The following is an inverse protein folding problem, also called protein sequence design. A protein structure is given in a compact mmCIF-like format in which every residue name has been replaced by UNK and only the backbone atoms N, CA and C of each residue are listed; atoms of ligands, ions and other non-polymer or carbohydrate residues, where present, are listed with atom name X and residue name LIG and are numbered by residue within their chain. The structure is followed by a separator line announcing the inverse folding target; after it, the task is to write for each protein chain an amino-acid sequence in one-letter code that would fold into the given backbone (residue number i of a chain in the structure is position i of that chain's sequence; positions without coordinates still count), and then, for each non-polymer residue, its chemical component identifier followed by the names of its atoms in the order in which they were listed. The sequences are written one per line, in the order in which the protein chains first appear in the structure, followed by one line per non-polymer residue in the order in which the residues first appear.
data_IF_240992761047
#
_entry.id   IF_240992761047
#
_cell.length_a   1.000
_cell.length_b   1.000
_cell.length_c   1.000
_cell.angle_alpha   90.00
_cell.angle_beta   90.00
_cell.angle_gamma   90.00
#
_symmetry.space_group_name_H-M   'P 1'
#
loop_
_entity.id
_entity.type
_entity.pdbx_description
1 polymer ?
#
# COMPACT_ATOMS: atom_id res chain seq x y z
N UNK A 1 5.18 32.43 5.36
CA UNK A 1 3.77 32.40 5.25
C UNK A 1 3.07 32.27 6.86
N UNK A 2 2.59 33.38 7.15
CA UNK A 2 1.96 33.45 8.80
C UNK A 2 0.75 33.30 8.53
N UNK A 3 0.20 31.41 8.53
CA UNK A 3 -0.89 31.06 8.17
C UNK A 3 -1.82 31.90 9.52
N UNK A 4 -1.22 32.26 10.91
CA UNK A 4 -2.03 32.99 11.73
C UNK A 4 -2.86 34.22 11.47
N UNK A 5 -3.09 34.54 10.24
CA UNK A 5 -3.27 35.71 9.61
C UNK A 5 -4.52 35.43 8.96
N UNK A 6 -4.88 34.06 8.25
CA UNK A 6 -5.82 33.20 6.90
C UNK A 6 -7.01 33.46 8.09
N UNK A 7 -8.20 33.61 7.86
CA UNK A 7 -9.55 33.26 8.28
C UNK A 7 -9.70 31.90 8.16
N UNK A 8 -10.15 31.02 8.87
CA UNK A 8 -10.31 29.87 8.88
C UNK A 8 -11.89 29.75 8.39
N UNK A 9 -12.05 28.43 7.87
CA UNK A 9 -13.17 28.42 7.04
C UNK A 9 -14.00 27.13 7.54
N UNK A 10 -15.03 26.64 7.53
CA UNK A 10 -15.63 25.29 7.30
C UNK A 10 -16.64 24.98 6.88
N UNK A 11 -17.24 24.48 5.91
CA UNK A 11 -18.33 24.05 5.05
C UNK A 11 -18.83 22.74 5.72
N UNK A 12 -20.34 22.72 5.90
CA UNK A 12 -20.88 21.76 6.71
C UNK A 12 -22.42 22.15 5.91
N UNK A 13 -22.83 20.68 5.37
CA UNK A 13 -24.44 20.62 4.90
C UNK A 13 -24.84 19.18 4.80
N UNK A 14 -25.73 19.43 3.67
CA UNK A 14 -25.87 17.53 2.80
C UNK A 14 -24.60 17.13 1.73
N UNK A 15 -23.50 17.69 1.81
CA UNK A 15 -22.63 17.94 1.02
C UNK A 15 -21.19 17.42 1.82
N UNK A 16 -19.96 17.02 0.97
CA UNK A 16 -18.89 16.42 1.75
C UNK A 16 -18.00 17.57 3.11
N UNK A 17 -18.15 17.40 3.96
CA UNK A 17 -17.20 18.68 4.84
C UNK A 17 -16.07 18.80 4.59
N UNK A 18 -15.94 20.28 4.36
CA UNK A 18 -14.47 21.11 4.47
C UNK A 18 -14.11 21.92 5.19
N UNK A 19 -13.01 22.06 5.77
CA UNK A 19 -12.41 23.12 6.55
C UNK A 19 -10.93 23.07 6.08
N UNK A 20 -10.28 24.28 6.45
CA UNK A 20 -8.87 25.01 5.86
C UNK A 20 -8.84 26.41 5.90
N UNK A 21 -8.45 26.71 4.88
CA UNK A 21 -8.10 28.72 5.38
C UNK A 21 -8.47 29.14 4.07
N UNK A 22 -8.97 30.54 3.84
CA UNK A 22 -9.71 31.38 2.81
C UNK A 22 -8.27 31.87 2.37
N UNK A 23 -8.26 32.03 0.96
CA UNK A 23 -7.09 32.25 0.39
C UNK A 23 -7.13 33.76 -0.06
N UNK A 24 -7.57 33.66 -0.87
CA UNK A 24 -8.58 34.50 -1.40
C UNK A 24 -10.06 35.19 -1.71
N UNK A 25 -10.04 36.31 -1.22
CA UNK A 25 -11.58 36.50 -1.50
C UNK A 25 -11.89 37.76 -2.20
N UNK A 26 -12.84 37.42 -3.13
CA UNK A 26 -12.79 38.74 -4.09
C UNK A 26 -14.47 39.01 -4.10
N UNK A 27 -14.52 40.32 -3.94
CA UNK A 27 -15.93 41.06 -4.06
C UNK A 27 -16.29 41.21 -5.44
N UNK A 28 -17.36 41.00 -5.88
CA UNK A 28 -17.92 41.24 -7.51
C UNK A 28 -19.40 41.47 -6.79
N UNK A 29 -19.90 42.55 -8.55
CA UNK A 29 -21.14 42.69 -8.25
C UNK A 29 -22.15 41.57 -7.96
N UNK A 30 -21.97 40.30 -8.45
CA UNK A 30 -22.64 39.45 -8.10
C UNK A 30 -22.72 38.76 -6.60
N UNK A 31 -21.78 39.48 -5.83
CA UNK A 31 -21.56 39.21 -4.70
C UNK A 31 -19.90 38.49 -4.27
N UNK A 32 -20.01 37.49 -3.25
CA UNK A 32 -18.57 37.11 -2.75
C UNK A 32 -18.18 35.59 -3.06
N UNK A 33 -16.34 35.79 -3.75
CA UNK A 33 -16.19 34.56 -4.15
C UNK A 33 -15.09 34.03 -2.98
N UNK A 34 -14.91 33.45 -2.94
CA UNK A 34 -13.89 32.84 -1.29
C UNK A 34 -12.82 31.45 -2.12
N UNK A 35 -11.47 31.99 -2.79
CA UNK A 35 -10.57 30.96 -2.97
C UNK A 35 -10.11 30.42 -1.68
N UNK A 36 -10.38 28.45 -1.21
CA UNK A 36 -10.27 28.36 0.09
C UNK A 36 -9.04 26.62 -0.38
N UNK A 37 -8.05 26.75 0.43
CA UNK A 37 -7.25 25.53 0.73
C UNK A 37 -7.43 24.89 1.98
N UNK A 38 -8.00 23.36 1.95
CA UNK A 38 -7.59 22.60 3.01
C UNK A 38 -6.37 22.90 4.20
N UNK A 39 -6.73 21.93 5.35
CA UNK A 39 -5.10 21.63 6.41
C UNK A 39 -3.72 21.64 5.86
N UNK A 40 -4.15 20.75 4.87
CA UNK A 40 -3.06 19.95 4.48
C UNK A 40 -1.97 21.02 4.00
N UNK A 41 -2.49 22.04 3.27
CA UNK A 41 -1.40 23.47 3.06
C UNK A 41 -0.59 23.87 3.96
N UNK A 42 -1.04 23.90 5.19
CA UNK A 42 0.15 24.54 6.90
C UNK A 42 0.90 23.27 6.43
N UNK A 43 1.17 22.18 6.13
CA UNK A 43 2.14 21.30 5.76
C UNK A 43 2.96 21.24 4.52
N UNK A 44 2.76 22.03 4.01
CA UNK A 44 3.43 22.60 2.78
C UNK A 44 5.44 22.72 2.79
N UNK A 45 5.08 23.34 4.42
CA UNK A 45 6.68 23.47 4.97
C UNK A 45 7.65 22.58 4.38
N UNK A 46 8.97 22.88 4.11
CA UNK A 46 10.11 21.68 3.77
C UNK A 46 10.80 21.93 5.08
N UNK A 47 11.42 20.44 5.65
CA UNK A 47 11.82 20.37 6.70
C UNK A 47 13.26 19.54 6.26
N UNK A 48 14.31 19.86 7.06
CA UNK A 48 15.50 19.36 7.21
C UNK A 48 15.82 18.79 8.99
N UNK A 49 15.56 17.06 9.01
CA UNK A 49 15.58 16.82 10.44
C UNK A 49 15.82 15.19 10.13
N UNK A 50 16.24 14.72 11.36
CA UNK A 50 16.50 13.85 11.30
C UNK A 50 15.71 13.42 12.84
N UNK A 51 15.33 11.98 13.02
CA UNK A 51 14.67 11.11 13.91
C UNK A 51 15.43 9.89 14.55
N UNK A 52 15.74 10.08 16.18
CA UNK A 52 16.10 8.88 16.05
C UNK A 52 15.22 7.93 17.41
N UNK A 53 15.35 6.81 17.25
CA UNK A 53 14.55 5.88 17.61
C UNK A 53 13.57 6.21 18.33
N UNK A 54 12.58 6.77 17.55
CA UNK A 54 11.50 7.10 17.40
C UNK A 54 9.81 6.60 16.78
N UNK A 55 8.99 6.78 17.05
CA UNK A 55 7.79 5.86 16.49
C UNK A 55 7.45 6.68 15.09
N UNK A 56 6.57 6.14 14.09
CA UNK A 56 6.02 6.84 13.38
C UNK A 56 4.66 7.50 13.83
N UNK A 57 4.54 7.62 14.91
CA UNK A 57 2.97 8.38 15.29
C UNK A 57 3.97 9.69 16.12
N UNK A 58 4.81 9.47 16.91
CA UNK A 58 5.59 10.37 17.69
C UNK A 58 6.51 11.33 16.41
N UNK A 59 6.88 10.78 14.97
CA UNK A 59 7.42 11.61 14.67
C UNK A 59 6.42 12.69 13.74
N UNK A 60 5.64 11.99 13.36
CA UNK A 60 3.94 12.88 12.71
C UNK A 60 3.83 13.80 13.82
N UNK A 61 3.49 13.00 15.33
CA UNK A 61 2.80 14.60 16.02
C UNK A 61 3.91 15.75 15.99
N UNK A 62 4.88 15.47 16.23
CA UNK A 62 6.05 16.22 16.23
C UNK A 62 6.37 17.58 15.09
N UNK A 63 6.31 16.62 13.72
CA UNK A 63 5.60 17.55 12.58
C UNK A 63 4.27 18.16 12.70
N UNK A 64 3.59 17.93 12.82
CA UNK A 64 1.90 18.26 12.56
C UNK A 64 1.86 19.50 13.81
N UNK A 65 2.52 19.57 15.17
CA UNK A 65 2.12 20.23 16.05
C UNK A 65 3.21 21.80 15.64
N UNK A 66 3.99 21.44 14.63
CA UNK A 66 4.89 23.03 14.25
C UNK A 66 3.69 23.56 13.03
N UNK A 67 3.00 22.75 12.44
CA UNK A 67 2.24 23.47 11.44
C UNK A 67 0.73 23.60 11.51
N UNK A 68 -0.10 23.53 13.46
CA UNK A 68 -0.88 23.73 13.78
C UNK A 68 -2.12 22.60 13.69
N UNK A 69 -1.84 21.80 13.00
CA UNK A 69 -2.60 20.58 12.79
C UNK A 69 -2.69 19.70 14.32
N UNK A 70 -4.29 19.53 14.63
CA UNK A 70 -4.25 18.63 15.32
C UNK A 70 -4.02 17.18 15.78
N UNK A 71 -2.96 16.62 16.69
CA UNK A 71 -2.28 15.12 16.35
C UNK A 71 -3.48 14.06 17.22
N UNK A 72 -4.31 14.88 17.71
CA UNK A 72 -5.58 13.39 18.66
C UNK A 72 -5.99 12.39 17.40
N UNK A 73 -6.16 12.31 16.29
CA UNK A 73 -6.51 11.23 15.46
C UNK A 73 -4.99 10.27 15.04
N UNK A 74 -3.66 10.53 15.42
CA UNK A 74 -2.56 9.58 15.44
C UNK A 74 -2.93 8.39 16.40
N UNK A 75 -2.93 7.20 15.53
CA UNK A 75 -3.29 6.20 16.46
C UNK A 75 -1.91 5.78 16.79
N UNK A 76 -1.36 5.33 17.78
CA UNK A 76 -0.23 4.86 18.95
C UNK A 76 0.78 3.71 17.55
N UNK A 77 1.62 3.99 18.07
CA UNK A 77 2.96 3.29 16.80
C UNK A 77 3.97 2.64 17.89
N UNK A 78 3.92 1.09 17.46
CA UNK A 78 4.97 0.78 18.53
C UNK A 78 6.50 0.35 17.94
N UNK A 79 6.73 0.03 16.47
CA UNK A 79 8.06 0.11 15.78
C UNK A 79 8.46 1.44 15.49
N UNK A 80 9.71 1.11 16.77
CA UNK A 80 11.10 2.30 16.64
C UNK A 80 11.84 2.14 15.83
N UNK A 81 12.03 3.53 14.79
CA UNK A 81 12.77 3.53 13.65
C UNK A 81 14.29 3.86 14.26
N UNK A 82 15.58 3.20 14.26
CA UNK A 82 16.94 3.57 14.95
C UNK A 82 16.54 4.95 14.05
N UNK A 83 16.99 5.09 13.11
CA UNK A 83 17.16 6.51 12.11
C UNK A 83 16.21 7.07 10.85
N UNK A 84 15.72 7.86 11.05
CA UNK A 84 15.17 8.51 9.49
C UNK A 84 15.63 9.65 9.03
N UNK A 85 15.73 10.17 8.45
CA UNK A 85 16.49 11.92 7.99
C UNK A 85 15.39 12.02 6.54
N UNK A 86 14.69 12.76 7.25
CA UNK A 86 14.78 13.81 5.47
C UNK A 86 15.35 14.94 5.38
N UNK A 87 15.65 15.14 3.92
CA UNK A 87 15.90 16.31 3.46
C UNK A 87 15.48 16.77 2.24
N UNK A 88 15.00 18.08 2.90
CA UNK A 88 14.34 19.64 2.06
C UNK A 88 12.75 18.62 1.60
N UNK A 89 12.09 17.65 2.61
CA UNK A 89 10.94 17.01 1.82
C UNK A 89 9.69 18.06 3.08
N UNK A 90 8.36 18.07 2.29
CA UNK A 90 7.06 18.61 2.88
C UNK A 90 7.11 18.12 3.83
N UNK A 91 6.17 18.46 5.26
CA UNK A 91 5.52 18.15 6.43
C UNK A 91 5.00 16.35 5.59
N UNK A 92 3.87 17.04 4.51
CA UNK A 92 2.47 16.06 4.51
C UNK A 92 3.00 15.22 3.44
N UNK A 93 4.10 15.17 2.85
CA UNK A 93 5.63 14.62 2.44
C UNK A 93 5.85 13.09 3.03
N UNK A 94 6.22 13.84 4.05
CA UNK A 94 7.00 13.19 5.15
C UNK A 94 6.01 12.30 5.68
N UNK A 95 4.89 12.35 6.10
CA UNK A 95 3.53 12.08 6.76
C UNK A 95 3.16 10.86 6.18
N UNK A 96 2.79 11.08 4.71
CA UNK A 96 2.91 9.86 3.98
C UNK A 96 3.63 8.77 3.62
N UNK A 97 5.11 9.46 3.67
CA UNK A 97 6.17 8.32 3.83
C UNK A 97 6.53 7.34 5.18
N UNK A 98 6.09 7.84 6.18
CA UNK A 98 5.85 7.43 7.54
C UNK A 98 4.94 6.14 7.22
N UNK A 99 3.66 6.89 6.73
CA UNK A 99 2.37 5.86 7.11
C UNK A 99 2.38 5.06 6.31
N UNK A 100 3.33 4.71 4.94
CA UNK A 100 3.27 3.64 3.98
C UNK A 100 4.65 2.53 4.36
N UNK A 101 5.67 3.44 5.23
CA UNK A 101 6.56 2.15 6.04
C UNK A 101 6.13 1.45 6.85
N UNK A 102 4.93 1.63 7.39
CA UNK A 102 4.43 0.64 8.31
C UNK A 102 2.60 0.31 7.45
N UNK A 103 2.53 -0.03 6.49
CA UNK A 103 0.80 0.18 5.80
C UNK A 103 0.20 0.93 6.34
N UNK A 104 -0.07 2.18 6.78
CA UNK A 104 -1.21 2.80 7.23
C UNK A 104 -1.69 3.79 6.54
N UNK A 105 -2.85 4.47 6.71
CA UNK A 105 -3.02 5.70 5.77
C UNK A 105 -2.80 6.76 7.13
N UNK A 106 -2.18 8.08 6.11
CA UNK A 106 -2.37 9.35 6.45
C UNK A 106 -3.57 10.61 5.86
N UNK A 107 -3.91 11.31 6.31
CA UNK A 107 -4.87 12.09 5.85
C UNK A 107 -5.01 13.39 7.23
N UNK A 108 -5.12 14.59 7.11
CA UNK A 108 -6.03 15.40 7.70
C UNK A 108 -7.80 15.73 7.20
N UNK A 109 -8.80 15.60 8.46
CA UNK A 109 -9.86 15.96 8.56
C UNK A 109 -10.34 17.24 8.32
N UNK A 110 -11.49 17.69 7.83
CA UNK A 110 -12.20 18.87 8.22
C UNK A 110 -11.95 19.49 9.46
N UNK A 111 -11.89 18.82 10.34
CA UNK A 111 -12.07 19.33 11.61
C UNK A 111 -10.36 19.67 11.70
N UNK A 112 -9.30 19.73 11.12
CA UNK A 112 -8.11 20.09 11.21
C UNK A 112 -6.98 19.11 12.09
N UNK A 113 -8.17 18.11 12.91
CA UNK A 113 -7.54 16.51 12.94
C UNK A 113 -6.52 15.58 12.22
N UNK A 114 -5.60 15.66 11.95
CA UNK A 114 -4.85 14.39 11.44
C UNK A 114 -4.85 12.95 11.99
N UNK A 115 -5.60 12.41 11.08
CA UNK A 115 -5.88 10.71 11.04
C UNK A 115 -4.31 9.96 10.49
N UNK A 116 -3.72 8.99 11.39
CA UNK A 116 -3.06 8.39 11.05
C UNK A 116 -3.82 6.84 11.68
N UNK A 117 -3.78 5.88 10.93
CA UNK A 117 -4.33 4.47 11.22
C UNK A 117 -4.13 3.37 10.49
N UNK A 118 -4.45 2.45 10.92
CA UNK A 118 -4.16 1.42 10.18
C UNK A 118 -5.28 1.22 8.61
N UNK A 119 -4.80 0.39 7.53
CA UNK A 119 -5.58 0.62 6.00
C UNK A 119 -6.74 -0.57 6.67
N UNK A 120 -8.16 0.06 6.52
CA UNK A 120 -8.86 -0.78 6.75
C UNK A 120 -8.80 -2.09 6.14
N UNK A 121 -9.16 -2.96 5.70
CA UNK A 121 -8.93 -4.94 5.54
C UNK A 121 -10.16 -4.70 4.38
N UNK A 122 -11.04 -4.17 5.02
CA UNK A 122 -12.83 -3.88 3.81
C UNK A 122 -12.73 -2.41 3.98
N UNK A 123 -13.00 -1.69 2.61
CA UNK A 123 -12.99 -0.31 2.29
C UNK A 123 -14.44 -0.54 1.76
N UNK A 124 -15.22 0.42 2.36
CA UNK A 124 -17.21 0.85 1.69
C UNK A 124 -16.46 1.67 0.62
N UNK A 125 -17.09 1.14 -0.31
CA UNK A 125 -17.12 1.85 -2.01
C UNK A 125 -18.15 1.97 -2.53
N UNK A 126 -18.94 2.51 -4.14
CA UNK A 126 -19.93 2.50 -4.47
C UNK A 126 -19.70 1.36 -5.73
N UNK A 127 -21.08 0.99 -5.66
CA UNK A 127 -21.34 0.00 -6.96
C UNK A 127 -22.48 1.00 -8.05
N UNK A 128 -21.83 1.37 -8.95
CA UNK A 128 -22.69 2.33 -10.40
C UNK A 128 -23.33 1.21 -11.15
N UNK A 129 -24.79 1.55 -11.21
CA UNK A 129 -25.72 0.74 -12.66
C UNK A 129 -25.74 2.39 -13.49
N UNK A 130 -26.06 1.95 -14.68
CA UNK A 130 -26.85 2.76 -15.42
C UNK A 130 -28.46 2.61 -14.90
N UNK A 131 -29.42 4.14 -14.48
CA UNK A 131 -28.73 5.29 -14.61
C UNK A 131 -27.93 6.27 -13.69
N UNK A 132 -27.87 5.58 -12.75
CA UNK A 132 -27.53 6.26 -11.53
C UNK A 132 -25.31 7.60 -11.92
N UNK A 133 -25.46 7.41 -13.28
CA UNK A 133 -24.21 7.88 -13.14
C UNK A 133 -24.16 8.63 -14.13
N UNK A 134 -23.93 9.75 -15.04
CA UNK A 134 -23.86 10.20 -16.56
C UNK A 134 -22.36 10.23 -17.07
N UNK A 135 -21.67 10.83 -18.29
CA UNK A 135 -21.08 11.55 -19.06
C UNK A 135 -19.48 10.71 -18.68
N UNK A 136 -20.01 9.16 -19.14
CA UNK A 136 -19.11 8.27 -18.54
C UNK A 136 -18.18 8.46 -19.42
N UNK A 137 -16.76 8.95 -19.19
CA UNK A 137 -15.48 8.97 -20.26
C UNK A 137 -14.52 8.61 -19.79
N UNK A 138 -14.00 7.88 -20.91
CA UNK A 138 -12.75 6.79 -21.00
C UNK A 138 -11.69 7.25 -21.44
N UNK A 139 -10.35 7.99 -21.00
CA UNK A 139 -9.29 7.67 -21.86
C UNK A 139 -8.40 6.96 -21.79
N UNK A 140 -7.52 6.07 -22.33
CA UNK A 140 -6.56 5.18 -22.72
C UNK A 140 -5.06 5.77 -22.96
N UNK A 141 -4.35 5.97 -22.21
CA UNK A 141 -3.43 6.34 -23.23
C UNK A 141 -2.07 5.60 -22.84
N UNK A 142 -1.84 5.22 -24.16
CA UNK A 142 -1.08 3.85 -24.30
C UNK A 142 0.61 4.61 -24.71
N UNK A 143 0.50 5.61 -25.00
CA UNK A 143 1.87 6.50 -25.84
C UNK A 143 2.88 5.77 -24.90
N UNK A 144 3.06 5.63 -23.51
CA UNK A 144 4.25 5.06 -23.00
C UNK A 144 5.01 3.83 -22.88
N UNK A 145 3.76 3.54 -23.97
CA UNK A 145 3.91 1.41 -23.56
C UNK A 145 4.90 1.09 -24.26
N UNK A 146 5.34 0.44 -23.05
CA UNK A 146 6.88 -0.87 -23.35
C UNK A 146 6.15 -1.96 -23.11
N UNK A 147 6.40 -2.86 -24.06
CA UNK A 147 6.42 -4.35 -23.65
C UNK A 147 7.56 -5.53 -23.65
N UNK A 148 8.60 -5.14 -23.72
CA UNK A 148 10.04 -5.56 -23.07
C UNK A 148 10.90 -4.57 -22.76
N UNK A 149 11.74 -4.71 -21.88
CA UNK A 149 13.04 -3.91 -21.67
C UNK A 149 14.03 -4.87 -21.81
N UNK A 150 15.43 -4.01 -21.92
CA UNK A 150 16.41 -5.02 -22.26
C UNK A 150 17.46 -4.06 -21.94
N UNK A 151 18.64 -4.88 -20.75
CA UNK A 151 19.49 -3.94 -20.18
C UNK A 151 21.13 -4.49 -20.63
N UNK A 152 22.05 -3.49 -20.63
CA UNK A 152 23.40 -3.88 -21.43
C UNK A 152 23.85 -2.98 -20.56
N UNK A 153 24.89 -4.06 -19.63
CA UNK A 153 26.21 -3.63 -19.10
C UNK A 153 27.53 -2.75 -19.97
N UNK A 154 28.73 -2.73 -19.33
CA UNK A 154 30.01 -2.47 -20.06
C UNK A 154 30.25 -3.06 -21.37
N UNK A 155 30.40 -2.55 -22.18
CA UNK A 155 30.96 -2.66 -23.86
C UNK A 155 29.88 -3.62 -24.20
N UNK A 156 28.62 -2.85 -24.18
CA UNK A 156 27.28 -3.65 -24.51
C UNK A 156 27.02 -4.57 -24.25
N UNK A 157 27.20 -5.42 -23.33
CA UNK A 157 27.14 -7.17 -22.61
C UNK A 157 25.77 -6.81 -22.70
N UNK A 158 25.10 -7.82 -23.32
CA UNK A 158 23.32 -7.88 -22.71
C UNK A 158 23.50 -8.55 -21.46
N UNK A 159 22.87 -8.33 -20.38
CA UNK A 159 22.39 -8.65 -19.18
C UNK A 159 20.94 -9.44 -18.52
N UNK A 160 20.12 -9.16 -19.34
CA UNK A 160 18.73 -9.60 -19.13
C UNK A 160 18.12 -8.78 -19.99
N UNK A 161 16.78 -9.54 -20.14
CA UNK A 161 15.41 -9.04 -20.81
C UNK A 161 14.16 -9.29 -19.77
N UNK A 162 13.55 -8.14 -19.48
CA UNK A 162 12.20 -8.42 -19.18
C UNK A 162 11.01 -8.46 -20.14
N UNK A 163 10.12 -9.39 -20.37
CA UNK A 163 8.93 -9.02 -21.40
C UNK A 163 7.41 -9.65 -20.55
N UNK A 164 6.78 -8.96 -21.23
CA UNK A 164 4.80 -9.50 -21.17
C UNK A 164 4.23 -9.59 -22.43
N UNK A 165 4.04 -11.34 -22.45
CA UNK A 165 3.64 -11.79 -23.63
C UNK A 165 1.96 -11.46 -23.61
N UNK A 166 1.44 -11.11 -22.57
CA UNK A 166 -0.05 -10.70 -22.87
C UNK A 166 0.12 -9.10 -23.63
N UNK A 167 0.42 -8.37 -22.85
CA UNK A 167 1.02 -7.03 -23.60
C UNK A 167 1.65 -6.61 -25.26
N UNK A 168 2.59 -8.07 -25.29
CA UNK A 168 3.25 -8.66 -26.88
C UNK A 168 1.95 -8.28 -27.73
N UNK A 169 1.44 -9.17 -27.34
CA UNK A 169 -0.04 -10.07 -28.07
C UNK A 169 -1.06 -8.76 -28.30
N UNK A 170 -0.98 -7.72 -27.21
CA UNK A 170 -2.24 -6.77 -27.45
C UNK A 170 -1.06 -5.37 -27.97
N UNK A 171 -0.34 -5.09 -27.85
CA UNK A 171 0.39 -4.19 -28.44
C UNK A 171 1.76 -3.87 -29.85
N UNK A 172 1.98 -5.53 -29.47
CA UNK A 172 3.12 -5.74 -30.52
C UNK A 172 4.07 -5.21 -29.97
N UNK A 173 5.46 -5.81 -30.06
CA UNK A 173 6.88 -6.26 -29.54
C UNK A 173 7.22 -4.77 -29.26
N UNK A 174 7.30 -3.92 -28.64
CA UNK A 174 7.99 -2.61 -28.27
C UNK A 174 9.06 -2.61 -27.31
N UNK A 175 10.20 -2.47 -27.30
CA UNK A 175 10.83 -2.45 -26.43
C UNK A 175 11.78 -1.19 -26.04
N UNK A 176 12.54 -1.06 -24.99
CA UNK A 176 12.96 -0.03 -24.39
C UNK A 176 14.50 -0.42 -24.18
N UNK A 177 15.60 -0.04 -24.51
CA UNK A 177 17.05 -0.08 -24.18
C UNK A 177 17.98 0.73 -23.32
N UNK A 178 18.57 -0.40 -22.20
CA UNK A 178 18.93 0.54 -21.38
C UNK A 178 20.56 0.08 -20.87
N UNK A 179 21.32 1.00 -21.33
CA UNK A 179 22.74 0.59 -21.40
C UNK A 179 23.33 1.26 -19.89
N UNK A 180 23.85 0.56 -19.20
CA UNK A 180 24.27 1.12 -17.54
C UNK A 180 25.20 0.10 -17.05
N UNK A 181 26.89 1.32 -17.38
CA UNK A 181 27.60 0.13 -17.35
C UNK A 181 27.92 0.29 -15.62
N UNK A 182 27.47 0.48 -14.87
CA UNK A 182 27.37 0.15 -13.22
C UNK A 182 26.73 -0.97 -12.95
N UNK A 183 26.06 -2.09 -13.57
CA UNK A 183 25.83 -3.39 -14.06
C UNK A 183 26.47 -4.18 -14.26
N UNK A 184 26.99 -5.39 -13.74
CA UNK A 184 28.10 -6.27 -14.10
C UNK A 184 27.80 -7.96 -13.75
N UNK A 185 26.26 -8.15 -13.47
CA UNK A 185 25.63 -9.21 -13.33
C UNK A 185 24.04 -9.31 -14.53
N UNK A 186 23.99 -10.07 -14.29
CA UNK A 186 22.56 -10.45 -15.24
C UNK A 186 21.65 -9.97 -13.97
N UNK A 187 21.80 -10.37 -12.65
CA UNK A 187 20.59 -10.12 -11.86
C UNK A 187 20.57 -8.84 -11.53
N UNK A 188 21.36 -7.69 -11.72
CA UNK A 188 21.56 -6.63 -11.29
C UNK A 188 20.78 -5.90 -12.64
N UNK A 189 21.07 -6.47 -14.09
CA UNK A 189 20.40 -6.47 -15.22
C UNK A 189 18.88 -6.32 -15.05
N UNK A 190 18.57 -7.60 -14.85
CA UNK A 190 17.25 -8.31 -14.65
C UNK A 190 16.09 -7.19 -13.19
N UNK A 191 16.94 -7.09 -12.38
CA UNK A 191 16.55 -5.95 -11.47
C UNK A 191 15.89 -4.50 -12.00
N UNK A 192 17.25 -4.08 -12.52
CA UNK A 192 16.79 -2.84 -13.21
C UNK A 192 15.83 -3.23 -14.47
N UNK A 193 15.78 -4.28 -15.03
CA UNK A 193 14.94 -4.11 -16.10
C UNK A 193 13.60 -4.43 -15.66
N UNK A 194 13.38 -4.66 -14.79
CA UNK A 194 12.23 -5.14 -14.15
C UNK A 194 11.69 -3.62 -13.19
N UNK A 195 12.38 -2.71 -12.69
CA UNK A 195 12.17 -1.55 -12.12
C UNK A 195 12.06 -0.63 -13.25
N UNK A 196 12.37 -0.69 -14.34
CA UNK A 196 12.16 0.53 -15.39
C UNK A 196 10.67 -0.56 -16.12
N UNK A 197 10.60 -2.05 -16.48
CA UNK A 197 9.34 -2.36 -17.00
C UNK A 197 8.10 -1.85 -16.15
N UNK A 198 7.96 -1.85 -14.75
CA UNK A 198 7.33 -1.56 -14.03
C UNK A 198 6.75 -0.27 -13.53
N UNK A 199 7.72 0.60 -14.21
CA UNK A 199 7.57 2.24 -13.96
C UNK A 199 7.04 2.26 -15.06
N UNK A 200 7.49 2.07 -16.62
CA UNK A 200 7.07 2.64 -17.92
C UNK A 200 6.16 2.03 -18.72
N UNK A 201 6.09 0.48 -17.73
CA UNK A 201 4.67 -0.03 -18.79
C UNK A 201 3.35 -0.06 -18.26
N UNK A 202 2.76 1.72 -18.37
CA UNK A 202 1.48 1.83 -17.66
C UNK A 202 0.69 2.52 -18.72
N UNK A 203 0.15 1.60 -19.15
CA UNK A 203 -1.42 2.35 -19.89
C UNK A 203 -1.92 3.08 -18.37
N UNK A 204 -1.94 4.43 -19.07
CA UNK A 204 -2.66 4.93 -17.70
C UNK A 204 -4.24 5.20 -18.84
N UNK A 205 -4.86 4.53 -18.03
CA UNK A 205 -6.43 4.23 -17.58
C UNK A 205 -6.83 5.38 -16.77
N UNK A 206 -7.31 6.62 -17.83
CA UNK A 206 -8.00 7.90 -16.88
C UNK A 206 -9.43 7.82 -17.34
N UNK A 207 -10.53 7.69 -16.49
CA UNK A 207 -11.51 8.47 -16.72
C UNK A 207 -12.58 9.58 -16.21
N UNK A 208 -13.75 9.80 -16.41
CA UNK A 208 -14.83 10.46 -15.20
C UNK A 208 -15.60 10.33 -15.66
N UNK A 209 -16.65 10.32 -14.12
CA UNK A 209 -18.49 10.30 -14.55
C UNK A 209 -19.10 10.76 -13.33
N UNK A 210 -20.13 11.70 -13.64
CA UNK A 210 -20.60 12.42 -12.88
C UNK A 210 -22.08 11.54 -11.98
N UNK A 211 -21.93 11.83 -11.18
CA UNK A 211 -23.47 11.09 -9.83
C UNK A 211 -23.55 12.19 -9.30
N UNK A 212 -25.13 11.59 -9.00
CA UNK A 212 -25.53 12.24 -7.43
C UNK A 212 -24.74 12.78 -6.44
N UNK A 213 -25.05 13.82 -5.08
CA UNK A 213 -24.44 14.21 -4.41
C UNK A 213 -24.45 12.53 -3.30
N UNK A 214 -22.85 11.91 -2.84
CA UNK A 214 -22.97 11.29 -2.37
C UNK A 214 -22.17 11.15 -1.02
N UNK A 215 -22.57 11.33 -0.20
CA UNK A 215 -22.18 11.45 1.58
C UNK A 215 -20.45 10.81 1.45
N UNK A 216 -20.19 9.80 1.09
CA UNK A 216 -19.10 9.13 1.31
C UNK A 216 -18.33 9.58 0.43
N UNK A 217 -18.49 9.67 -0.78
CA UNK A 217 -17.46 9.69 -1.74
C UNK A 217 -16.39 10.69 -1.82
N UNK A 218 -15.48 9.90 -1.60
CA UNK A 218 -14.53 10.76 -1.81
C UNK A 218 -12.96 10.27 -2.13
N UNK A 219 -11.44 10.93 -2.75
CA UNK A 219 -10.93 10.46 -3.38
C UNK A 219 -10.08 9.52 -2.45
N UNK A 220 -9.31 8.19 -3.12
CA UNK A 220 -8.97 7.47 -2.40
C UNK A 220 -9.76 6.00 -2.11
N UNK A 221 -11.06 6.51 -2.40
CA UNK A 221 -12.24 5.57 -2.70
C UNK A 221 -12.17 4.12 -3.91
N UNK A 222 -12.76 3.03 -3.58
CA UNK A 222 -12.62 1.93 -4.79
C UNK A 222 -14.07 2.08 -5.30
N UNK A 223 -14.44 2.02 -6.56
CA UNK A 223 -15.91 1.65 -7.26
C UNK A 223 -15.99 0.95 -8.05
N UNK A 224 -17.05 0.28 -8.49
CA UNK A 224 -17.28 -0.58 -9.37
C UNK A 224 -17.94 0.16 -10.19
N UNK A 225 -17.74 0.11 -11.78
CA UNK A 225 -18.80 0.82 -12.77
C UNK A 225 -19.69 -0.28 -13.73
N UNK A 226 -20.87 -0.42 -13.73
CA UNK A 226 -21.31 -1.77 -14.34
C UNK A 226 -21.81 -0.96 -15.57
N UNK A 227 -21.13 -0.84 -17.20
CA UNK A 227 -21.81 -0.08 -18.59
C UNK A 227 -22.95 -0.66 -18.67
N UNK A 228 -23.41 -0.17 -19.43
CA UNK A 228 -24.58 0.10 -20.19
C UNK A 228 -24.83 -1.90 -20.83
N UNK A 229 -25.09 -2.21 -21.00
CA UNK A 229 -25.76 -3.35 -21.79
C UNK A 229 -25.24 -3.54 -23.20
N UNK A 230 -25.15 -2.39 -23.76
CA UNK A 230 -24.80 -1.94 -25.35
C UNK A 230 -23.47 -1.74 -25.44
N UNK A 231 -22.70 -1.48 -24.30
CA UNK A 231 -21.47 -1.11 -24.02
C UNK A 231 -20.36 -2.31 -24.60
N UNK A 232 -19.42 -1.66 -25.01
CA UNK A 232 -18.20 -3.23 -25.22
C UNK A 232 -17.52 -3.25 -23.87
N UNK A 233 -17.42 -2.52 -22.87
CA UNK A 233 -17.04 -2.33 -21.54
C UNK A 233 -17.69 -3.12 -20.84
N UNK A 234 -16.59 -4.12 -19.69
CA UNK A 234 -17.02 -5.01 -18.79
C UNK A 234 -17.15 -4.16 -17.43
N UNK A 235 -17.93 -4.79 -16.05
CA UNK A 235 -17.93 -4.22 -14.92
C UNK A 235 -16.06 -4.14 -14.73
N UNK A 236 -15.89 -2.70 -14.27
CA UNK A 236 -14.08 -2.87 -14.16
C UNK A 236 -14.74 -2.10 -12.73
N UNK A 237 -13.67 -2.16 -11.53
CA UNK A 237 -13.18 -1.53 -10.21
C UNK A 237 -12.02 -0.98 -10.83
N UNK A 238 -12.44 0.67 -10.60
CA UNK A 238 -11.54 2.15 -10.29
C UNK A 238 -11.04 2.96 -9.13
N UNK A 239 -10.10 3.41 -8.84
CA UNK A 239 -9.56 4.10 -8.07
C UNK A 239 -10.13 5.29 -8.70
N UNK A 240 -10.77 5.97 -7.39
CA UNK A 240 -11.03 7.56 -7.30
C UNK A 240 -9.71 7.89 -6.89
N UNK A 241 -9.70 9.12 -7.94
CA UNK A 241 -8.56 9.57 -7.74
C UNK A 241 -8.45 11.26 -7.48
N UNK A 242 -10.05 11.75 -7.51
CA UNK A 242 -10.51 13.17 -7.06
C UNK A 242 -12.27 13.17 -7.22
N UNK A 243 -12.30 13.67 -6.43
CA UNK A 243 -14.27 13.99 -6.86
C UNK A 243 -14.05 15.41 -6.23
N UNK A 244 -14.72 16.11 -7.61
CA UNK A 244 -15.52 17.76 -7.67
C UNK A 244 -17.15 18.09 -7.20
N UNK A 245 -16.90 18.36 -6.30
CA UNK A 245 -18.75 18.44 -5.96
C UNK A 245 -19.48 20.42 -6.66
N UNK A 246 -20.09 19.88 -6.87
CA UNK A 246 -20.66 21.46 -8.18
C UNK A 246 -22.12 21.52 -6.85
N UNK A 247 -22.52 22.64 -6.68
CA UNK A 247 -23.95 22.43 -6.30
C UNK A 247 -24.33 24.36 -6.95
N UNK A 248 -25.38 24.03 -7.90
CA UNK A 248 -26.06 25.75 -8.05
C UNK A 248 -27.30 24.81 -8.36
N UNK A 249 -28.21 25.87 -8.58
CA UNK A 249 -29.62 25.96 -8.87
C UNK A 249 -30.08 24.99 -9.66
N UNK A 250 -29.47 24.58 -10.47
CA UNK A 250 -30.09 23.61 -11.83
C UNK A 250 -29.25 22.02 -11.09
N UNK A 251 -28.21 21.71 -10.83
CA UNK A 251 -27.52 20.61 -10.99
C UNK A 251 -26.69 20.55 -8.98
N UNK A 252 -26.77 19.57 -8.57
CA UNK A 252 -26.22 18.85 -7.42
C UNK A 252 -25.41 17.54 -8.04
N UNK A 253 -24.33 17.53 -8.08
CA UNK A 253 -23.27 16.45 -8.63
C UNK A 253 -21.99 16.14 -8.33
N UNK A 254 -21.49 15.01 -8.00
CA UNK A 254 -19.78 14.60 -8.03
C UNK A 254 -19.56 14.72 -9.71
N UNK A 255 -18.22 15.32 -9.98
CA UNK A 255 -17.69 14.77 -11.00
C UNK A 255 -16.66 13.91 -10.64
N UNK A 256 -16.37 12.62 -10.80
CA UNK A 256 -15.69 11.69 -10.29
C UNK A 256 -14.56 10.84 -11.16
N UNK A 257 -13.38 11.57 -10.75
CA UNK A 257 -12.01 11.50 -11.44
C UNK A 257 -11.58 9.99 -11.39
N UNK A 258 -10.97 8.85 -12.33
CA UNK A 258 -10.83 7.49 -11.94
C UNK A 258 -9.73 7.39 -12.71
N UNK A 259 -9.00 6.50 -11.98
CA UNK A 259 -7.48 5.73 -12.31
C UNK A 259 -8.04 3.88 -12.94
N UNK A 260 -7.02 3.50 -13.65
CA UNK A 260 -7.48 1.83 -13.36
C UNK A 260 -6.30 1.20 -12.45
N UNK A 261 -6.36 1.92 -10.92
CA UNK A 261 -5.63 1.15 -9.54
C UNK A 261 -4.98 2.42 -9.39
N UNK A 262 -4.71 1.91 -7.74
CA UNK A 262 -4.16 3.06 -7.00
C UNK A 262 -2.89 3.79 -7.90
N UNK A 263 -2.71 4.93 -7.51
CA UNK A 263 -1.61 5.52 -8.22
C UNK A 263 -0.30 5.24 -7.13
N UNK A 264 0.61 4.39 -8.26
CA UNK A 264 2.08 4.21 -7.42
C UNK A 264 2.68 5.23 -6.49
N UNK A 265 3.10 5.20 -5.08
CA UNK A 265 3.83 6.15 -5.19
C UNK A 265 4.31 7.24 -5.51
N UNK A 266 5.14 8.49 -5.41
CA UNK A 266 6.26 8.62 -6.75
C UNK A 266 7.42 8.50 -5.90
N UNK A 267 8.17 8.16 -7.18
CA UNK A 267 9.71 7.84 -7.12
C UNK A 267 10.54 8.30 -6.56
N UNK A 268 10.36 9.54 -6.27
CA UNK A 268 11.27 10.44 -5.64
C UNK A 268 10.63 10.19 -3.79
N UNK A 269 9.56 9.16 -3.58
CA UNK A 269 9.84 8.91 -1.92
C UNK A 269 10.55 7.25 -1.84
N UNK A 270 11.56 7.55 -2.12
CA UNK A 270 12.92 6.65 -1.43
C UNK A 270 12.99 6.55 -0.45
N UNK A 271 13.01 5.49 0.35
CA UNK A 271 13.44 5.43 1.40
C UNK A 271 14.94 4.52 1.51
N UNK A 272 15.97 5.10 1.96
CA UNK A 272 17.34 4.35 2.00
C UNK A 272 16.89 4.32 3.14
N UNK A 273 17.14 3.21 3.65
CA UNK A 273 17.66 2.73 4.88
C UNK A 273 19.19 2.91 5.41
N UNK A 274 19.23 3.53 5.93
CA UNK A 274 20.72 4.13 6.37
C UNK A 274 21.76 3.46 6.23
N UNK A 275 22.59 3.42 5.31
CA UNK A 275 23.32 2.16 4.83
C UNK A 275 24.15 1.92 6.01
N UNK A 276 24.18 0.18 6.49
CA UNK A 276 24.86 -0.62 7.25
C UNK A 276 26.36 0.04 6.86
N UNK A 277 27.22 1.14 7.32
CA UNK A 277 28.56 1.22 6.98
C UNK A 277 29.02 0.22 7.65
N UNK A 278 29.50 -0.28 6.85
CA UNK A 278 30.92 -1.48 6.72
C UNK A 278 32.34 -0.66 6.83
N UNK A 279 32.12 -0.16 8.22
CA UNK A 279 33.29 0.41 8.82
C UNK A 279 33.60 -0.06 10.17
N UNK A 280 34.21 -1.23 10.74
CA UNK A 280 34.52 -1.66 11.73
C UNK A 280 35.27 -1.16 12.19
N UNK A 281 35.58 0.02 12.99
CA UNK A 281 36.36 0.84 13.82
C UNK A 281 36.43 -0.43 14.51
N UNK A 282 37.78 -1.15 15.17
CA UNK A 282 37.79 -2.11 16.34
C UNK A 282 37.70 -1.62 17.74
N UNK A 283 36.31 -1.41 18.17
CA UNK A 283 36.23 -0.49 19.24
C UNK A 283 35.31 -1.96 20.12
N UNK A 284 36.01 -2.88 20.81
CA UNK A 284 34.84 -4.02 21.47
C UNK A 284 33.91 -3.15 22.14
N UNK A 285 32.64 -3.43 21.77
CA UNK A 285 31.44 -3.15 22.21
C UNK A 285 31.06 -4.50 22.73
N UNK A 286 31.27 -4.82 24.00
CA UNK A 286 30.56 -5.90 24.60
C UNK A 286 28.88 -5.63 24.60
N UNK A 287 28.64 -6.32 23.76
CA UNK A 287 26.72 -6.35 23.51
C UNK A 287 26.59 -7.87 24.76
N UNK A 288 25.44 -6.14 26.06
CA UNK A 288 24.98 -7.55 26.85
C UNK A 288 24.20 -8.54 26.48
N UNK A 289 24.14 -9.52 26.71
CA UNK A 289 23.65 -11.13 26.54
C UNK A 289 21.83 -10.88 25.85
N UNK A 290 21.32 -9.23 26.66
CA UNK A 290 19.99 -9.67 26.38
C UNK A 290 19.13 -8.64 25.50
N UNK A 291 20.26 -8.28 24.62
CA UNK A 291 19.56 -7.90 23.33
C UNK A 291 19.01 -9.16 22.52
N UNK A 292 18.31 -10.07 23.11
CA UNK A 292 17.43 -11.38 22.24
C UNK A 292 15.83 -11.07 22.49
N UNK A 293 15.91 -10.45 21.22
CA UNK A 293 13.93 -10.55 21.17
C UNK A 293 13.22 -10.34 22.30
N UNK A 294 12.22 -8.90 22.18
CA UNK A 294 11.75 -8.66 23.33
C UNK A 294 10.45 -9.96 22.87
N UNK A 295 10.83 -10.79 23.96
CA UNK A 295 9.42 -12.23 23.59
C UNK A 295 8.40 -11.45 24.31
N UNK A 296 7.41 -11.09 23.44
CA UNK A 296 6.27 -11.23 23.57
C UNK A 296 5.01 -11.73 22.09
N UNK A 297 5.96 -12.21 20.89
CA UNK A 297 5.03 -12.85 20.07
C UNK A 297 4.71 -14.57 20.31
N UNK A 298 3.12 -15.15 21.02
CA UNK A 298 3.14 -16.51 21.50
C UNK A 298 3.54 -17.62 20.10
N UNK A 299 3.04 -17.37 18.88
CA UNK A 299 3.57 -17.36 17.19
C UNK A 299 4.93 -18.09 17.07
N UNK A 300 6.07 -16.91 17.73
CA UNK A 300 7.03 -16.71 17.83
C UNK A 300 7.63 -17.88 18.91
N UNK A 301 7.09 -17.95 20.12
CA UNK A 301 7.55 -18.90 21.24
C UNK A 301 7.46 -20.11 20.81
N UNK A 302 6.15 -20.29 20.24
CA UNK A 302 5.54 -21.82 19.84
C UNK A 302 6.57 -22.32 18.75
N UNK A 303 6.83 -21.37 17.61
CA UNK A 303 8.25 -21.76 16.84
C UNK A 303 9.24 -22.24 17.33
N UNK A 304 9.85 -21.17 18.39
CA UNK A 304 10.38 -22.07 18.83
C UNK A 304 10.56 -22.82 20.06
N UNK A 305 9.88 -22.83 20.86
CA UNK A 305 9.59 -24.50 21.44
C UNK A 305 9.67 -25.93 20.42
N UNK A 306 8.73 -25.91 19.58
CA UNK A 306 8.89 -26.60 18.44
C UNK A 306 10.29 -26.73 17.32
N UNK A 307 11.08 -25.80 16.86
CA UNK A 307 12.48 -26.23 16.62
C UNK A 307 12.70 -26.52 15.16
N UNK A 308 11.71 -26.96 14.23
CA UNK A 308 11.93 -27.28 13.26
C UNK A 308 10.67 -27.03 12.38
N UNK A 309 10.62 -26.81 10.76
CA UNK A 309 9.34 -27.14 9.85
C UNK A 309 8.64 -28.37 9.75
N UNK A 310 8.86 -29.18 10.60
CA UNK A 310 8.48 -30.77 10.39
C UNK A 310 7.68 -31.03 11.75
N UNK A 311 8.19 -30.66 12.62
CA UNK A 311 8.00 -30.68 14.27
C UNK A 311 6.76 -29.88 13.71
N UNK A 312 6.96 -28.49 13.53
CA UNK A 312 5.95 -27.13 13.46
C UNK A 312 4.86 -27.58 13.17
N UNK A 313 4.94 -28.28 11.43
CA UNK A 313 3.67 -28.96 10.69
C UNK A 313 2.48 -30.04 11.59
N UNK A 314 3.29 -30.81 11.59
CA UNK A 314 2.93 -32.03 12.92
C UNK A 314 1.98 -31.78 13.97
N UNK A 315 2.93 -30.39 14.71
CA UNK A 315 1.95 -29.38 15.62
C UNK A 315 0.63 -29.28 15.42
N UNK A 316 0.64 -28.55 14.34
CA UNK A 316 -0.26 -28.03 13.77
C UNK A 316 -1.34 -28.80 13.38
N UNK A 317 -1.20 -30.13 12.63
CA UNK A 317 -1.84 -31.02 11.99
C UNK A 317 -2.52 -31.82 13.07
N UNK A 318 -1.73 -31.95 14.69
CA UNK A 318 -2.35 -32.48 15.58
C UNK A 318 -3.52 -31.67 17.13
N UNK A 319 -3.08 -30.28 16.77
CA UNK A 319 -3.22 -29.47 17.81
C UNK A 319 -4.39 -27.94 16.78
N UNK A 320 -4.65 -27.95 15.87
CA UNK A 320 -5.38 -27.11 15.44
C UNK A 320 -6.53 -27.76 14.51
N UNK A 321 -7.65 -27.78 14.47
CA UNK A 321 -8.75 -28.39 14.15
C UNK A 321 -9.27 -27.15 12.89
N UNK A 322 -9.36 -28.34 11.77
CA UNK A 322 -9.94 -27.59 10.68
C UNK A 322 -11.65 -27.24 10.88
N UNK A 323 -11.95 -25.93 10.63
CA UNK A 323 -13.55 -25.64 10.69
C UNK A 323 -13.49 -24.95 9.18
N UNK A 324 -15.01 -25.20 8.46
CA UNK A 324 -14.99 -25.01 7.08
C UNK A 324 -15.65 -23.31 7.49
N UNK A 325 -15.35 -22.54 6.82
CA UNK A 325 -15.61 -21.23 6.12
C UNK A 325 -15.31 -20.42 5.33
N UNK A 326 -15.67 -20.17 4.58
CA UNK A 326 -14.95 -19.00 3.66
C UNK A 326 -14.00 -17.86 3.90
N UNK A 327 -13.27 -17.54 2.88
CA UNK A 327 -12.25 -16.31 3.47
C UNK A 327 -11.46 -16.59 4.80
N UNK A 328 -10.97 -15.36 5.28
CA UNK A 328 -10.12 -15.59 6.12
C UNK A 328 -11.02 -15.44 7.45
N UNK A 329 -10.69 -15.90 8.91
CA UNK A 329 -11.57 -15.21 10.10
C UNK A 329 -10.55 -14.91 11.03
N UNK A 330 -9.14 -16.00 11.44
CA UNK A 330 -8.37 -15.75 12.45
C UNK A 330 -7.16 -15.53 12.00
N UNK A 331 -6.56 -14.80 12.54
CA UNK A 331 -4.78 -14.64 12.95
C UNK A 331 -4.14 -15.51 13.48
N UNK A 332 -2.89 -15.51 12.96
CA UNK A 332 -2.28 -16.80 13.82
C UNK A 332 -1.84 -16.81 15.23
N UNK A 333 -2.17 -15.57 16.17
CA UNK A 333 -2.46 -15.62 17.81
C UNK A 333 -3.43 -16.09 17.99
N UNK A 334 -4.73 -15.79 17.40
CA UNK A 334 -6.22 -16.35 17.27
C UNK A 334 -6.25 -17.85 16.96
N UNK A 335 -5.39 -18.73 16.40
CA UNK A 335 -5.47 -19.86 15.62
C UNK A 335 -4.90 -20.82 16.85
N UNK A 336 -3.69 -20.17 17.19
CA UNK A 336 -3.16 -20.84 18.32
C UNK A 336 -4.12 -20.60 19.62
N UNK A 337 -5.10 -19.87 20.31
CA UNK A 337 -5.67 -19.23 21.32
C UNK A 337 -6.69 -20.32 20.68
N UNK A 338 -7.51 -20.31 19.89
CA UNK A 338 -8.42 -20.98 19.79
C UNK A 338 -8.59 -22.56 18.96
N UNK A 339 -7.40 -22.46 18.90
CA UNK A 339 -6.97 -24.17 18.41
C UNK A 339 -8.31 -24.73 16.99
N UNK A 340 -8.62 -23.92 16.05
CA UNK A 340 -8.87 -23.74 14.64
C UNK A 340 -8.58 -22.91 13.95
N UNK A 341 -9.04 -23.08 12.57
CA UNK A 341 -9.12 -22.71 11.62
C UNK A 341 -9.07 -23.58 10.69
N UNK A 342 -9.96 -22.78 9.09
CA UNK A 342 -9.12 -23.32 8.12
C UNK A 342 -8.25 -23.49 6.77
N UNK A 343 -8.09 -24.00 6.00
CA UNK A 343 -7.37 -23.97 4.91
C UNK A 343 -6.37 -22.73 5.13
N UNK A 344 -6.66 -21.16 4.78
CA UNK A 344 -6.21 -19.87 5.02
C UNK A 344 -5.78 -19.30 6.23
N UNK A 345 -6.10 -20.15 7.38
CA UNK A 345 -5.78 -19.18 8.68
C UNK A 345 -4.47 -20.25 9.16
N UNK A 346 -4.85 -21.39 9.26
CA UNK A 346 -3.59 -22.50 9.45
C UNK A 346 -2.34 -22.40 8.20
N UNK A 347 -2.94 -22.45 7.22
CA UNK A 347 -1.18 -22.09 6.18
C UNK A 347 -0.45 -21.03 6.85
N UNK A 348 -1.16 -19.85 7.22
CA UNK A 348 -0.79 -18.57 7.60
C UNK A 348 -0.26 -18.47 9.06
N UNK A 349 -0.40 -19.66 9.97
CA UNK A 349 -0.13 -20.00 10.98
C UNK A 349 1.20 -20.61 10.85
N UNK A 350 0.93 -21.64 9.94
CA UNK A 350 2.65 -22.33 9.39
C UNK A 350 3.08 -21.34 8.79
N UNK A 351 3.20 -20.46 7.84
CA UNK A 351 3.82 -19.23 7.73
C UNK A 351 5.11 -18.44 8.51
N UNK A 352 3.88 -17.86 9.22
CA UNK A 352 4.30 -17.10 10.70
C UNK A 352 5.56 -17.62 11.68
N UNK A 353 4.81 -19.02 11.62
CA UNK A 353 5.97 -19.97 12.79
C UNK A 353 7.21 -20.14 11.93
N UNK A 354 7.61 -21.02 10.62
CA UNK A 354 8.68 -20.91 10.01
C UNK A 354 9.60 -19.86 9.90
N UNK A 355 8.57 -18.62 9.73
CA UNK A 355 9.42 -17.45 9.03
C UNK A 355 10.40 -16.58 10.35
N UNK A 356 9.45 -17.19 11.68
CA UNK A 356 10.73 -16.84 13.03
C UNK A 356 11.77 -17.62 13.31
N UNK A 357 11.58 -18.88 12.54
CA UNK A 357 12.59 -19.91 12.90
C UNK A 357 13.82 -19.11 11.77
N UNK A 358 13.62 -18.20 11.65
CA UNK A 358 14.80 -17.69 9.85
C UNK A 358 14.48 -17.99 8.94
N UNK A 359 13.11 -19.20 8.44
CA UNK A 359 12.92 -19.63 6.72
C UNK A 359 12.54 -18.77 5.79
N UNK A 360 12.80 -18.90 4.72
CA UNK A 360 11.69 -18.14 3.91
C UNK A 360 10.58 -19.01 3.48
N UNK A 361 9.43 -18.52 3.65
CA UNK A 361 8.09 -19.08 3.57
C UNK A 361 6.98 -17.58 2.71
N UNK A 362 6.38 -18.14 1.92
CA UNK A 362 4.81 -17.52 2.07
C UNK A 362 3.76 -18.40 1.81
N UNK A 363 2.55 -18.09 2.12
CA UNK A 363 1.35 -18.56 1.52
C UNK A 363 0.81 -18.57 0.15
N UNK A 364 0.02 -19.50 -0.44
CA UNK A 364 -0.19 -19.28 -1.79
C UNK A 364 -1.62 -20.37 -1.59
N UNK A 365 -2.44 -19.06 -2.36
CA UNK A 365 -3.80 -19.34 -2.43
C UNK A 365 -4.76 -19.50 -4.18
N UNK A 366 -6.02 -20.04 -3.84
CA UNK A 366 -6.34 -20.54 -5.44
C UNK A 366 -6.36 -21.60 -5.92
N UNK A 367 -5.87 -22.39 -5.34
CA UNK A 367 -5.49 -24.00 -4.92
C UNK A 367 -6.77 -24.84 -5.17
N UNK A 368 -6.93 -25.48 -5.79
CA UNK A 368 -8.16 -26.78 -5.78
C UNK A 368 -7.87 -27.92 -4.85
N UNK A 369 -8.33 -28.43 -3.52
CA UNK A 369 -8.30 -29.38 -2.94
C UNK A 369 -10.08 -30.06 -2.62
N UNK A 370 -10.17 -31.58 -2.93
CA UNK A 370 -11.63 -31.74 -2.40
C UNK A 370 -12.90 -31.10 -3.31
N UNK A 371 -12.85 -30.48 -4.16
CA UNK A 371 -13.26 -29.53 -4.88
C UNK A 371 -14.28 -28.36 -4.54
N UNK A 372 -12.99 -27.49 -3.70
CA UNK A 372 -12.78 -26.45 -2.86
C UNK A 372 -11.56 -25.33 -3.36
N UNK A 373 -11.76 -24.33 -3.49
CA UNK A 373 -10.96 -23.20 -3.21
C UNK A 373 -9.93 -22.88 -1.73
N UNK A 374 -8.36 -23.57 -1.95
CA UNK A 374 -7.51 -23.78 -1.15
C UNK A 374 -6.36 -22.82 -1.17
N UNK A 375 -5.95 -22.59 0.38
CA UNK A 375 -4.42 -22.32 0.61
C UNK A 375 -3.74 -23.46 0.95
N UNK A 376 -2.93 -22.75 0.62
CA UNK A 376 -1.42 -24.22 1.40
C UNK A 376 -0.36 -22.94 1.59
N UNK A 377 0.79 -23.56 2.28
CA UNK A 377 2.22 -22.82 2.33
C UNK A 377 3.17 -23.48 1.65
N UNK A 378 4.12 -22.41 0.86
CA UNK A 378 5.18 -22.41 0.97
C UNK A 378 6.38 -22.28 1.30
N UNK A 379 7.39 -22.75 1.73
CA UNK A 379 9.01 -22.91 2.15
C UNK A 379 10.32 -23.26 1.68
N UNK A 380 10.79 -22.44 1.66
CA UNK A 380 12.66 -22.77 1.12
C UNK A 380 13.32 -23.56 2.04
N UNK A 381 13.71 -24.86 1.72
CA UNK A 381 14.31 -25.83 2.08
C UNK A 381 15.03 -26.41 1.03
N UNK A 382 16.70 -26.96 1.67
CA UNK A 382 17.48 -27.34 0.28
C UNK A 382 17.17 -27.05 -0.52
N UNK A 383 17.48 -25.26 -0.84
CA UNK A 383 17.50 -24.73 -2.44
C UNK A 383 16.44 -25.21 -2.95
N UNK A 384 15.38 -25.53 -2.84
CA UNK A 384 14.22 -25.57 -3.35
C UNK A 384 13.07 -24.73 -2.59
N UNK A 385 11.54 -24.56 -3.61
CA UNK A 385 10.39 -24.68 -3.06
C UNK A 385 9.93 -25.67 -2.37
N UNK A 386 9.49 -25.81 -1.34
CA UNK A 386 8.37 -27.44 -0.97
C UNK A 386 7.02 -26.92 -0.71
N UNK A 387 6.26 -27.43 -0.88
CA UNK A 387 4.77 -27.46 -0.51
C UNK A 387 4.78 -28.00 0.78
N UNK A 388 3.98 -27.16 1.18
CA UNK A 388 3.40 -27.90 2.65
C UNK A 388 2.07 -27.33 2.99
N UNK A 389 1.02 -28.20 3.44
CA UNK A 389 -0.47 -28.30 3.51
C UNK A 389 -0.99 -29.27 4.47
N UNK A 390 -1.54 -28.26 5.96
CA UNK A 390 -1.40 -28.57 7.40
C UNK A 390 -2.88 -29.08 7.08
N UNK A 391 -3.69 -28.79 5.81
CA UNK A 391 -4.77 -28.88 6.00
C UNK A 391 -5.71 -30.22 4.55
N UNK A 392 -4.59 -30.38 3.56
CA UNK A 392 -4.99 -31.52 2.75
C UNK A 392 -3.50 -32.31 2.76
N UNK A 393 -3.51 -32.98 3.39
CA UNK A 393 -2.26 -34.57 3.37
C UNK A 393 -1.83 -34.79 1.70
N UNK A 394 -2.86 -35.12 1.50
CA UNK A 394 -2.05 -35.69 -0.36
C UNK A 394 -1.35 -34.83 -0.53
N UNK A 395 -1.59 -33.48 -0.55
CA UNK A 395 -0.93 -32.05 -1.07
C UNK A 395 0.31 -32.19 -0.60
N UNK A 396 0.70 -32.32 0.83
CA UNK A 396 2.13 -32.07 1.57
C UNK A 396 3.01 -32.45 1.13
N UNK A 397 4.66 -31.77 1.02
CA UNK A 397 5.39 -32.56 0.01
C UNK A 397 6.97 -31.99 1.41
N UNK A 398 6.47 -32.11 2.81
CA UNK A 398 7.17 -32.07 3.61
C UNK A 398 7.05 -33.20 4.30
N UNK A 399 7.54 -34.21 4.28
CA UNK A 399 7.33 -35.65 4.94
C UNK A 399 8.55 -35.68 6.00
#
# INVERSE_FOLDING_TARGET
MDFELNPQVRIIGDHRSFGGFITKPRETDEGYTYDCMDWTRAMYGKIFKGFHNKTISEIASELLEQCGVNTGGLDPTTKRHPELIFHSKKIVDVCHQLANLEGKEFFVNPDNVAVLRDVPPIKEGYVFYPPSYTDLQFQQDSSNIITAVSTFGEDDRFLAQVKDASLIATYGFIEDIVSDTSLKTADEGKAKATELFNTSNKIVFSGSINTPLLDKMVAGTWIIIIPPQWSQYTAKSFYVQNVRTSINENTEEHQVDLLNGQPTPPSEWIYEEPGRTSGIVSGSITIPAEIIYSVTDPVALKAKELGDPRTIRRWIDANILYEFYYDFKYNPVQVLQYRRGNCYDQSLLFVQMVQSLGYQAYRRCGQVCNGYAHCDAMIFLDGRWIQVDVTCASRNQLV
#
